data_IF_166464394263
#
_entry.id   IF_166464394263
#
_cell.length_a   1.000
_cell.length_b   1.000
_cell.length_c   1.000
_cell.angle_alpha   90.00
_cell.angle_beta   90.00
_cell.angle_gamma   90.00
#
_symmetry.space_group_name_H-M   'P 1'
#
loop_
_entity.id
_entity.type
_entity.pdbx_description
1 polymer ?
#
# COMPACT_ATOMS: atom_id res chain seq x y z
N UNK A 1 12.25 6.65 -8.21
CA UNK A 1 10.99 7.15 -7.59
C UNK A 1 10.11 5.79 -6.36
N UNK A 2 9.71 6.41 -5.36
CA UNK A 2 8.37 5.43 -4.18
C UNK A 2 7.90 6.16 -3.79
N UNK A 3 6.87 6.03 -3.57
CA UNK A 3 5.34 6.77 -3.49
C UNK A 3 4.93 5.71 -1.91
N UNK A 4 5.60 6.44 -0.34
CA UNK A 4 4.51 5.53 0.63
C UNK A 4 3.68 6.94 1.38
N UNK A 5 3.77 8.30 0.45
CA UNK A 5 2.97 8.57 1.40
C UNK A 5 1.51 8.41 1.77
N UNK A 6 0.89 8.50 2.59
CA UNK A 6 -0.39 8.51 3.65
C UNK A 6 -0.59 9.09 5.08
N UNK A 7 -1.86 9.05 5.18
CA UNK A 7 -1.95 9.40 6.43
C UNK A 7 -2.19 8.04 7.46
N UNK A 8 -2.66 8.85 8.86
CA UNK A 8 -3.06 7.11 10.15
C UNK A 8 -4.13 6.35 8.88
N UNK A 9 -4.63 5.24 9.25
CA UNK A 9 -5.51 4.55 8.91
C UNK A 9 -6.46 4.79 8.99
N UNK A 10 -8.19 5.43 8.42
CA UNK A 10 -9.28 5.64 9.07
C UNK A 10 -9.78 4.21 8.45
N UNK A 11 -10.55 3.91 9.61
CA UNK A 11 -11.25 2.36 9.38
C UNK A 11 -13.01 3.14 9.76
N UNK A 12 -13.77 2.74 9.02
CA UNK A 12 -15.56 3.23 9.22
C UNK A 12 -16.06 2.43 8.12
N UNK A 13 -17.43 1.88 8.41
CA UNK A 13 -18.27 1.53 8.29
C UNK A 13 -18.71 2.55 6.72
N UNK A 14 -19.29 2.15 5.90
CA UNK A 14 -20.11 2.86 4.64
C UNK A 14 -20.88 3.77 5.26
N UNK A 15 -21.67 3.73 6.25
CA UNK A 15 -23.11 3.93 6.62
C UNK A 15 -21.89 5.40 7.95
N UNK A 16 -21.01 4.83 7.84
CA UNK A 16 -20.79 5.75 9.35
C UNK A 16 -19.47 7.03 8.60
N UNK A 17 -19.18 6.91 7.36
CA UNK A 17 -18.21 7.83 6.95
C UNK A 17 -18.78 9.03 6.02
N UNK A 18 -18.41 9.73 6.12
CA UNK A 18 -18.59 11.04 5.73
C UNK A 18 -17.83 11.12 4.09
N UNK A 19 -18.60 11.54 3.34
CA UNK A 19 -18.52 11.66 1.71
C UNK A 19 -16.86 12.66 1.57
N UNK A 20 -16.71 13.62 2.73
CA UNK A 20 -16.27 14.68 2.52
C UNK A 20 -14.43 13.94 2.63
N UNK A 21 -14.75 12.97 3.93
CA UNK A 21 -13.54 12.42 4.68
C UNK A 21 -13.37 11.11 4.03
N UNK A 22 -13.95 10.63 2.69
CA UNK A 22 -13.94 9.41 1.88
C UNK A 22 -12.78 10.21 0.77
N UNK A 23 -13.56 11.91 -0.03
CA UNK A 23 -12.34 12.44 -0.41
C UNK A 23 -11.55 12.74 -0.23
N UNK A 24 -10.80 13.26 1.02
CA UNK A 24 -9.59 13.56 1.49
C UNK A 24 -8.64 12.58 1.53
N UNK A 25 -9.38 11.14 2.01
CA UNK A 25 -8.23 10.06 2.23
C UNK A 25 -8.44 9.11 0.50
N UNK A 26 -8.51 10.03 -0.38
CA UNK A 26 -8.43 9.44 -1.70
C UNK A 26 -7.72 10.51 -1.93
N UNK A 27 -7.84 11.76 -1.61
CA UNK A 27 -6.57 12.79 -2.10
C UNK A 27 -5.35 12.21 -1.87
N UNK A 28 -4.65 12.01 -0.63
CA UNK A 28 -3.81 12.23 -0.63
C UNK A 28 -3.10 10.42 -0.86
N UNK A 29 -3.84 9.47 -0.99
CA UNK A 29 -3.36 7.87 -1.43
C UNK A 29 -3.21 8.21 -2.93
N UNK A 30 -4.09 8.80 -3.35
CA UNK A 30 -4.61 8.03 -5.11
C UNK A 30 -4.01 9.21 -5.35
N UNK A 31 -4.44 10.86 -5.80
CA UNK A 31 -4.40 12.05 -6.10
C UNK A 31 -2.40 12.41 -5.97
N UNK A 32 -2.71 12.03 -4.74
CA UNK A 32 -0.93 12.55 -3.99
C UNK A 32 0.37 11.72 -4.99
N UNK A 33 -0.01 10.36 -5.42
CA UNK A 33 0.66 9.43 -5.98
C UNK A 33 0.56 9.98 -7.59
N UNK A 34 -0.85 9.83 -8.02
CA UNK A 34 -0.76 10.39 -9.22
C UNK A 34 0.17 11.65 -9.48
N UNK A 35 -0.18 13.11 -8.88
CA UNK A 35 0.86 13.84 -9.08
C UNK A 35 2.20 13.60 -8.77
N UNK A 36 2.77 12.99 -7.78
CA UNK A 36 4.26 12.42 -8.06
C UNK A 36 4.82 11.62 -8.63
N UNK A 37 3.98 10.15 -9.97
CA UNK A 37 4.40 10.08 -11.43
C UNK A 37 4.21 11.14 -12.09
N UNK A 38 2.95 11.62 -12.27
CA UNK A 38 2.73 12.90 -13.53
C UNK A 38 4.10 13.91 -13.33
N UNK A 39 4.80 14.72 -12.26
CA UNK A 39 5.82 15.26 -12.68
C UNK A 39 6.88 14.93 -11.88
N UNK A 40 7.16 13.71 -11.30
CA UNK A 40 8.04 13.19 -11.03
C UNK A 40 9.18 12.16 -12.10
N UNK A 41 8.42 11.52 -13.09
CA UNK A 41 8.28 10.61 -14.25
C UNK A 41 9.21 11.40 -15.11
N UNK A 42 9.22 11.95 -15.45
CA UNK A 42 10.20 12.97 -16.65
C UNK A 42 11.80 13.37 -16.38
N UNK A 43 12.05 13.44 -14.94
CA UNK A 43 13.20 13.41 -14.15
C UNK A 43 13.59 12.13 -13.67
N UNK A 44 13.29 10.88 -14.52
CA UNK A 44 13.68 9.97 -14.10
C UNK A 44 14.93 9.32 -14.88
N UNK A 45 16.29 9.08 -14.62
CA UNK A 45 17.32 8.43 -15.02
C UNK A 45 17.10 6.95 -15.93
N UNK A 46 17.83 7.31 -16.97
CA UNK A 46 17.62 5.95 -17.93
C UNK A 46 17.83 4.53 -16.82
N UNK A 47 16.87 3.61 -17.17
CA UNK A 47 16.69 2.67 -16.26
C UNK A 47 15.83 2.48 -14.96
N UNK A 48 15.18 3.91 -14.24
CA UNK A 48 14.40 4.37 -13.48
C UNK A 48 13.75 3.46 -13.27
N UNK A 49 13.08 3.27 -12.19
CA UNK A 49 11.54 2.99 -11.77
C UNK A 49 10.47 3.70 -10.79
N UNK A 50 9.93 3.35 -10.90
CA UNK A 50 8.64 3.76 -9.64
C UNK A 50 8.48 2.52 -8.98
N UNK A 51 8.00 2.66 -7.74
CA UNK A 51 7.47 1.75 -6.91
C UNK A 51 6.27 2.70 -5.79
N UNK A 52 5.06 1.79 -6.02
CA UNK A 52 3.70 2.60 -5.65
C UNK A 52 3.92 1.86 -3.91
N UNK A 53 2.99 1.99 -3.34
CA UNK A 53 2.44 1.61 -2.32
C UNK A 53 0.78 1.18 -2.55
N UNK A 54 0.21 -0.01 -1.97
CA UNK A 54 -1.44 -0.14 -1.98
C UNK A 54 -1.10 -1.16 -0.44
N UNK A 55 -1.93 -1.89 -0.38
CA UNK A 55 -2.38 -3.00 0.76
C UNK A 55 -3.32 -4.01 0.76
N UNK A 56 -3.05 -5.41 1.30
CA UNK A 56 -3.54 -6.68 0.97
C UNK A 56 -4.96 -6.26 1.07
N UNK A 57 -5.63 -4.92 1.60
CA UNK A 57 -6.97 -4.34 1.53
C UNK A 57 -8.00 -4.84 0.15
N UNK A 58 -6.74 -4.57 -0.86
CA UNK A 58 -7.35 -4.59 -2.13
C UNK A 58 -7.58 -6.04 -2.40
N UNK A 59 -6.93 -7.16 -2.05
CA UNK A 59 -7.59 -8.26 -2.13
C UNK A 59 -8.10 -9.31 -1.16
N UNK A 60 -8.21 -8.67 0.24
CA UNK A 60 -8.90 -9.42 1.07
C UNK A 60 -8.96 -8.19 1.92
N UNK A 61 -10.10 -7.63 2.25
CA UNK A 61 -11.09 -6.66 2.88
C UNK A 61 -11.43 -7.10 4.02
N UNK A 62 -11.72 -6.42 5.48
CA UNK A 62 -12.58 -6.63 6.46
C UNK A 62 -13.65 -5.98 6.20
N UNK A 63 -14.53 -6.06 6.90
CA UNK A 63 -15.85 -5.15 7.46
C UNK A 63 -14.96 -3.74 8.09
N UNK A 64 -15.57 -2.48 7.32
CA UNK A 64 -15.21 -1.17 7.58
C UNK A 64 -13.86 -0.95 6.81
N UNK A 65 -13.63 -1.61 6.44
CA UNK A 65 -12.02 -1.23 5.20
C UNK A 65 -12.42 -0.56 3.73
N UNK A 66 -13.62 -0.63 3.46
CA UNK A 66 -14.27 -0.55 2.38
C UNK A 66 -13.59 0.76 1.33
N UNK A 67 -13.29 1.78 2.15
CA UNK A 67 -12.45 2.71 1.50
C UNK A 67 -11.35 2.40 1.49
N UNK A 68 -10.28 1.97 2.41
CA UNK A 68 -9.28 1.58 1.77
C UNK A 68 -9.12 0.44 1.19
N UNK A 69 -9.71 -0.16 1.04
CA UNK A 69 -10.00 -1.59 -0.18
C UNK A 69 -10.19 -1.04 -1.39
N UNK A 70 -10.94 -0.22 -1.92
CA UNK A 70 -11.23 0.62 -3.00
C UNK A 70 -9.97 1.58 -3.35
N UNK A 71 -9.58 2.14 -2.46
CA UNK A 71 -7.94 3.13 -2.81
C UNK A 71 -6.73 2.18 -3.08
N UNK A 72 -6.91 0.75 -2.12
CA UNK A 72 -5.59 0.51 -2.78
C UNK A 72 -5.89 -0.61 -3.99
N UNK A 73 -7.21 -1.04 -4.32
CA UNK A 73 -6.96 -1.35 -5.73
C UNK A 73 -7.28 -0.43 -7.46
N UNK A 74 -7.51 0.74 -6.23
CA UNK A 74 -7.11 1.41 -7.53
C UNK A 74 -6.03 2.02 -8.11
N UNK A 75 -5.10 1.86 -6.66
CA UNK A 75 -3.65 1.54 -6.90
C UNK A 75 -3.32 1.05 -7.46
N UNK A 76 -3.30 -0.09 -7.73
CA UNK A 76 -3.00 -1.30 -8.42
C UNK A 76 -3.32 -1.41 -9.85
N UNK A 77 -4.56 -0.62 -10.03
CA UNK A 77 -5.21 -0.67 -11.31
C UNK A 77 -3.79 0.72 -11.70
N UNK A 78 -4.05 2.21 -11.28
CA UNK A 78 -3.20 2.49 -11.73
C UNK A 78 -1.52 2.52 -11.74
N UNK A 79 -1.12 1.19 -11.24
CA UNK A 79 0.03 0.83 -11.60
C UNK A 79 0.56 0.35 -12.59
N UNK A 80 -0.73 -1.03 -13.19
CA UNK A 80 -0.54 -1.22 -14.50
C UNK A 80 -0.75 -0.38 -15.64
N UNK A 81 -1.44 0.20 -15.77
CA UNK A 81 -1.73 1.89 -16.55
C UNK A 81 -0.25 2.24 -16.77
N UNK A 82 0.18 3.25 -15.78
CA UNK A 82 1.38 3.52 -16.01
C UNK A 82 2.77 2.81 -16.15
N UNK A 83 2.79 1.30 -15.84
CA UNK A 83 3.86 0.53 -16.53
C UNK A 83 3.68 0.38 -18.03
N UNK A 84 2.31 0.69 -18.43
CA UNK A 84 2.18 0.84 -19.94
C UNK A 84 2.76 2.17 -20.78
N UNK A 85 1.99 2.96 -20.33
CA UNK A 85 1.96 4.25 -20.55
C UNK A 85 3.69 4.93 -20.16
N UNK A 86 4.28 4.62 -19.78
CA UNK A 86 5.61 5.18 -18.86
C UNK A 86 7.06 4.37 -19.49
N UNK A 87 6.06 3.00 -20.56
CA UNK A 87 7.77 2.15 -20.49
C UNK A 87 8.65 3.18 -22.01
N UNK A 88 10.15 2.96 -21.34
CA UNK A 88 10.65 1.88 -20.80
C UNK A 88 10.87 1.91 -19.09
N UNK A 89 10.47 3.15 -18.31
CA UNK A 89 10.66 2.95 -17.15
C UNK A 89 9.36 1.81 -16.63
N UNK A 90 9.87 1.35 -15.67
CA UNK A 90 9.20 0.46 -14.88
C UNK A 90 8.41 0.95 -14.12
N UNK A 91 7.42 0.17 -13.64
CA UNK A 91 6.38 0.78 -12.50
C UNK A 91 5.57 -0.17 -12.18
N UNK A 92 5.91 -0.23 -10.47
CA UNK A 92 5.35 -1.64 -9.84
C UNK A 92 5.06 -1.10 -8.55
N UNK A 93 4.48 -2.12 -7.75
CA UNK A 93 3.66 -1.49 -6.44
C UNK A 93 3.44 -3.04 -5.32
N UNK A 94 4.23 -2.71 -4.14
CA UNK A 94 4.48 -3.20 -2.77
C UNK A 94 2.46 -2.52 -2.23
N UNK A 95 2.20 -4.28 -1.79
CA UNK A 95 1.19 -4.35 -1.27
C UNK A 95 1.46 -5.51 0.15
N UNK A 96 1.28 -4.54 0.96
CA UNK A 96 2.02 -4.58 2.52
C UNK A 96 0.56 -5.43 3.31
N UNK A 97 0.88 -6.22 3.90
CA UNK A 97 0.08 -6.87 5.39
C UNK A 97 -0.24 -6.13 6.23
N UNK A 98 -0.31 -6.52 7.49
CA UNK A 98 -0.37 -5.39 8.93
C UNK A 98 1.10 -5.21 8.99
N UNK A 99 1.72 -4.14 9.63
CA UNK A 99 2.95 -3.73 9.64
C UNK A 99 2.81 -3.00 10.74
N UNK A 100 4.09 -2.82 11.59
CA UNK A 100 4.06 -2.10 13.08
C UNK A 100 4.84 -0.80 12.35
N UNK A 101 3.98 -0.08 12.56
CA UNK A 101 4.46 1.46 12.28
C UNK A 101 2.91 2.67 12.70
N UNK A 102 3.58 4.13 12.08
CA UNK A 102 2.71 4.95 12.69
C UNK A 102 1.53 5.14 12.13
N UNK A 103 1.22 4.10 10.85
CA UNK A 103 -0.12 3.97 10.23
C UNK A 103 -1.30 4.09 11.23
N UNK A 104 -1.04 3.36 12.20
CA UNK A 104 -2.26 2.95 13.55
C UNK A 104 -1.89 4.08 14.57
N UNK A 105 -1.22 4.95 14.36
CA UNK A 105 -1.99 5.87 15.11
C UNK A 105 -3.11 6.25 16.05
N UNK A 106 -3.84 6.43 15.11
CA UNK A 106 -5.66 6.41 15.34
C UNK A 106 -5.88 5.67 16.80
N UNK A 107 -5.54 4.72 16.67
CA UNK A 107 -5.58 3.39 18.09
C UNK A 107 -4.77 3.85 19.14
N UNK A 108 -5.59 3.96 20.65
CA UNK A 108 -4.41 3.48 21.29
C UNK A 108 -3.74 2.16 21.47
N UNK A 109 -2.47 3.03 22.31
CA UNK A 109 -1.32 1.62 22.48
C UNK A 109 -2.17 -0.04 23.34
N UNK A 110 -2.75 0.15 24.08
CA UNK A 110 -3.23 -1.24 24.56
C UNK A 110 -3.78 -1.94 23.34
N UNK A 111 -5.12 -1.19 22.73
CA UNK A 111 -5.91 -2.03 21.05
C UNK A 111 -4.85 -3.12 20.46
N UNK A 112 -3.94 -1.86 20.36
CA UNK A 112 -3.21 -1.75 18.81
C UNK A 112 -1.88 -2.67 18.73
N UNK A 113 -1.10 -2.94 20.85
CA UNK A 113 -0.99 -4.02 20.79
C UNK A 113 -2.03 -5.51 20.76
N UNK A 114 -2.92 -5.64 21.52
CA UNK A 114 -3.38 -6.09 21.88
C UNK A 114 -3.67 -7.10 20.18
N UNK A 115 -4.33 -6.65 19.17
CA UNK A 115 -4.73 -6.08 17.81
C UNK A 115 -3.17 -7.03 17.16
N UNK A 116 -2.15 -6.31 17.39
CA UNK A 116 -0.82 -6.90 17.18
C UNK A 116 -0.27 -8.95 17.36
N UNK A 117 -0.82 -8.99 18.74
CA UNK A 117 -0.52 -10.11 19.45
C UNK A 117 -1.41 -11.21 18.64
N UNK A 118 -2.88 -10.71 18.25
CA UNK A 118 -3.62 -11.64 18.14
C UNK A 118 -3.22 -12.07 16.89
N UNK A 119 -3.22 -10.96 15.51
CA UNK A 119 -2.85 -11.38 14.46
C UNK A 119 -1.34 -12.18 14.61
N UNK A 120 -0.82 -11.63 14.82
CA UNK A 120 0.78 -12.43 14.98
C UNK A 120 0.82 -13.68 15.37
N UNK A 121 -0.51 -14.49 16.24
CA UNK A 121 -0.68 -15.64 15.81
C UNK A 121 -1.75 -16.62 15.31
N UNK A 122 -2.07 -15.53 13.83
CA UNK A 122 -2.75 -15.96 13.08
C UNK A 122 -2.25 -16.23 11.86
N UNK A 123 -1.13 -15.30 11.46
CA UNK A 123 -0.30 -15.35 10.53
C UNK A 123 0.55 -17.16 10.04
N UNK A 124 0.47 -16.56 9.07
CA UNK A 124 1.68 -18.22 8.59
C UNK A 124 3.19 -17.93 8.94
N UNK A 125 3.52 -16.66 8.92
CA UNK A 125 4.86 -16.23 9.30
C UNK A 125 5.01 -15.98 11.01
N UNK A 126 4.03 -15.97 11.94
CA UNK A 126 3.99 -15.95 13.23
C UNK A 126 4.26 -14.89 14.11
N UNK A 127 3.94 -13.49 13.41
CA UNK A 127 4.89 -12.51 13.39
C UNK A 127 4.19 -11.16 13.30
N UNK A 128 4.24 -10.17 13.33
CA UNK A 128 3.88 -9.08 12.39
C UNK A 128 5.01 -8.46 11.64
N UNK A 129 4.69 -8.44 10.97
CA UNK A 129 5.63 -7.09 9.60
C UNK A 129 5.96 -6.01 10.58
N UNK A 130 7.30 -5.66 9.74
CA UNK A 130 8.05 -4.35 10.24
C UNK A 130 8.74 -3.57 8.90
N UNK A 131 8.50 -2.45 9.39
CA UNK A 131 8.67 -1.25 8.15
C UNK A 131 10.20 -1.92 7.51
N UNK A 132 11.24 -2.54 7.65
CA UNK A 132 12.46 -3.15 7.18
C UNK A 132 12.09 -4.28 6.58
N UNK A 133 11.07 -5.22 7.18
CA UNK A 133 10.47 -6.11 5.92
C UNK A 133 9.89 -5.31 4.07
N UNK A 134 9.33 -4.42 4.75
CA UNK A 134 9.02 -3.97 3.43
C UNK A 134 9.35 -2.90 2.88
N UNK A 135 10.56 -2.35 3.08
CA UNK A 135 11.66 -1.89 2.48
C UNK A 135 12.58 -2.94 1.47
N UNK A 136 12.69 -4.01 1.73
CA UNK A 136 13.34 -5.27 1.19
C UNK A 136 12.22 -5.71 -0.41
N UNK A 137 10.97 -5.31 0.10
CA UNK A 137 10.13 -5.38 -0.93
C UNK A 137 10.06 -4.08 -2.64
N UNK A 138 10.61 -2.94 -1.96
CA UNK A 138 10.91 -1.81 -2.64
C UNK A 138 11.64 -2.26 -3.13
N UNK A 139 12.96 -2.37 -2.72
CA UNK A 139 14.53 -2.73 -3.10
C UNK A 139 14.65 -4.02 -3.89
N UNK A 140 13.77 -4.87 -4.03
CA UNK A 140 13.66 -5.73 -4.77
C UNK A 140 13.31 -5.50 -6.35
N UNK A 141 11.71 -4.79 -5.94
CA UNK A 141 11.38 -4.25 -7.52
C UNK A 141 11.94 -3.24 -8.14
N UNK A 142 13.02 -2.62 -7.05
CA UNK A 142 13.93 -1.45 -7.69
C UNK A 142 15.15 -2.20 -8.46
N UNK A 143 15.06 -3.27 -8.49
CA UNK A 143 16.67 -3.81 -8.74
C UNK A 143 16.05 -4.42 -10.01
N UNK A 144 14.75 -5.46 -9.77
CA UNK A 144 14.72 -6.64 -10.92
C UNK A 144 13.89 -5.67 -12.08
N UNK A 145 15.05 -5.71 -13.23
CA UNK A 145 15.16 -5.14 -14.60
C UNK A 145 13.68 -5.96 -15.30
N UNK A 146 13.53 -7.57 -15.02
CA UNK A 146 12.21 -7.65 -16.05
C UNK A 146 10.78 -8.01 -15.07
N UNK A 147 10.77 -7.10 -14.46
CA UNK A 147 9.45 -6.74 -13.92
C UNK A 147 8.83 -5.25 -14.14
N UNK A 148 7.55 -5.66 -14.25
CA UNK A 148 6.89 -3.66 -14.65
C UNK A 148 4.90 -4.13 -14.40
N UNK A 149 4.40 -3.87 -13.90
CA UNK A 149 2.98 -3.88 -13.69
C UNK A 149 2.89 -4.72 -12.56
N UNK A 150 3.59 -5.02 -12.00
CA UNK A 150 3.30 -6.07 -10.80
C UNK A 150 3.12 -5.56 -9.88
N UNK A 151 1.94 -6.70 -8.84
CA UNK A 151 1.91 -6.54 -7.21
C UNK A 151 2.63 -7.21 -6.73
N UNK A 152 3.34 -6.64 -5.67
CA UNK A 152 4.33 -7.75 -4.88
C UNK A 152 3.40 -7.93 -3.28
N UNK A 153 2.49 -8.78 -3.30
CA UNK A 153 2.26 -8.64 -1.38
C UNK A 153 3.43 -9.45 -0.64
N UNK A 154 3.54 -8.48 0.43
CA UNK A 154 4.29 -8.87 1.27
C UNK A 154 3.23 -8.94 2.80
N UNK A 155 3.13 -9.66 3.22
CA UNK A 155 2.07 -9.49 4.13
C UNK A 155 2.01 -10.98 5.11
N UNK A 156 3.33 -11.69 5.08
CA UNK A 156 3.44 -12.95 6.11
C UNK A 156 2.20 -13.68 5.65
N UNK A 157 1.45 -13.77 4.30
CA UNK A 157 0.48 -15.22 4.23
C UNK A 157 -1.13 -14.33 5.14
N UNK A 158 -1.38 -12.80 5.29
CA UNK A 158 -2.44 -12.43 6.09
C UNK A 158 -3.62 -12.80 4.81
N UNK A 159 -3.65 -12.62 3.64
CA UNK A 159 -4.01 -12.68 1.94
C UNK A 159 -4.36 -14.68 2.62
N UNK A 160 -3.96 -15.45 3.09
CA UNK A 160 -4.51 -17.05 3.45
C UNK A 160 -5.39 -17.18 4.43
N UNK A 161 -5.12 -16.21 5.08
CA UNK A 161 -5.71 -16.54 7.01
C UNK A 161 -6.57 -15.94 7.47
#
# INVERSE_FOLDING_TARGET
MVFTAGESLQLGTIAATEVATARAFFDLRYWGAFTAVKYGSPHLLPGGSIVLSSGIAAVRPASGWGLGASICSAMEGFTRAMAVELAPIRVNIVSPGIVRTNLWANMNDTDREAMYDQLSHSLPVRRIGAASDIAKAYLYLMQQPFTTGQVLITDGGGVLV
#
